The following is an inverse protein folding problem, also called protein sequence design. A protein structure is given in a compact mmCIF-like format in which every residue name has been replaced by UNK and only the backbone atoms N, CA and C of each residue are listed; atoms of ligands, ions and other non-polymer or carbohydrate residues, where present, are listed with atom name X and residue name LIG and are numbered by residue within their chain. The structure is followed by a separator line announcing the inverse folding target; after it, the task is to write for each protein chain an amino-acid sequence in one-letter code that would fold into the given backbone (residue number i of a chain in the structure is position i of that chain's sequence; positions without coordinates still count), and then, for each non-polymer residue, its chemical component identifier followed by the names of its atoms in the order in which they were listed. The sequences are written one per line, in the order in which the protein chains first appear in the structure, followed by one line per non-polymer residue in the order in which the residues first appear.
data_IF_561848812407
#
_entry.id   IF_561848812407
#
_cell.length_a   1.000
_cell.length_b   1.000
_cell.length_c   1.000
_cell.angle_alpha   90.00
_cell.angle_beta   90.00
_cell.angle_gamma   90.00
#
_symmetry.space_group_name_H-M   'P 1'
#
loop_
_entity.id
_entity.type
_entity.pdbx_description
1 polymer ?
#
# COMPACT_ATOMS: atom_id res chain seq x y z
N UNK A 1 -2.03 37.39 -16.59
CA UNK A 1 -1.07 36.10 -16.89
C UNK A 1 0.45 36.18 -16.49
N UNK A 2 0.81 35.38 -15.38
CA UNK A 2 2.46 35.80 -15.04
C UNK A 2 3.34 35.27 -16.14
N UNK A 3 3.97 35.71 -16.40
CA UNK A 3 5.41 35.23 -16.66
C UNK A 3 5.60 34.16 -16.21
N UNK A 4 5.61 32.63 -16.57
CA UNK A 4 6.55 31.57 -15.65
C UNK A 4 7.58 31.95 -16.08
N UNK A 5 8.81 32.73 -15.13
CA UNK A 5 10.28 32.58 -15.71
C UNK A 5 11.01 30.81 -15.82
N UNK A 6 11.26 30.81 -16.92
CA UNK A 6 11.80 29.70 -16.92
C UNK A 6 13.12 29.13 -16.58
N UNK A 7 12.71 28.32 -15.47
CA UNK A 7 14.10 27.61 -14.64
C UNK A 7 14.92 27.02 -15.39
N UNK A 8 16.54 27.03 -15.66
CA UNK A 8 17.37 26.48 -16.41
C UNK A 8 17.46 25.48 -16.23
N UNK A 9 17.31 24.69 -17.30
CA UNK A 9 17.32 22.82 -16.99
C UNK A 9 18.62 22.34 -16.43
N UNK A 10 19.64 22.86 -16.64
CA UNK A 10 20.82 22.43 -16.00
C UNK A 10 20.53 22.40 -14.00
N UNK A 11 19.93 23.78 -14.08
CA UNK A 11 19.45 23.80 -12.06
C UNK A 11 18.26 22.92 -11.62
N UNK A 12 17.50 22.57 -12.41
CA UNK A 12 16.65 21.58 -12.51
C UNK A 12 17.17 20.02 -12.20
N UNK A 13 18.36 19.58 -12.96
CA UNK A 13 18.91 18.23 -13.18
C UNK A 13 19.82 18.61 -12.08
N UNK A 14 19.99 19.55 -11.62
CA UNK A 14 21.53 19.42 -10.43
C UNK A 14 20.10 19.59 -9.30
N UNK A 15 18.97 19.79 -9.28
CA UNK A 15 17.86 19.49 -7.79
C UNK A 15 17.73 18.13 -7.71
N UNK A 16 17.17 17.23 -9.11
CA UNK A 16 16.81 16.09 -9.09
C UNK A 16 17.62 15.41 -8.83
N UNK A 17 18.98 15.24 -9.23
CA UNK A 17 20.04 14.34 -8.92
C UNK A 17 20.26 14.37 -7.42
N UNK A 18 20.72 15.13 -6.81
CA UNK A 18 20.52 15.46 -5.26
C UNK A 18 19.20 14.69 -4.46
N UNK A 19 18.02 14.73 -4.87
CA UNK A 19 17.18 14.52 -4.45
C UNK A 19 16.12 13.30 -4.62
N UNK A 20 16.96 12.49 -6.29
CA UNK A 20 16.58 11.28 -6.59
C UNK A 20 17.75 10.20 -5.71
N UNK A 21 18.85 10.44 -5.28
CA UNK A 21 19.68 9.55 -4.70
C UNK A 21 19.51 8.32 -4.02
N UNK A 22 18.71 8.57 -3.03
CA UNK A 22 17.98 7.13 -2.38
C UNK A 22 17.43 6.39 -3.47
N UNK A 23 16.28 7.15 -4.00
CA UNK A 23 15.57 6.50 -4.62
C UNK A 23 16.68 5.48 -5.67
N UNK A 24 17.44 5.89 -6.22
CA UNK A 24 17.92 5.26 -7.42
C UNK A 24 19.18 4.58 -6.61
N UNK A 25 19.51 4.51 -5.82
CA UNK A 25 19.88 3.28 -5.34
C UNK A 25 18.91 2.02 -4.57
N UNK A 26 18.07 2.63 -4.22
CA UNK A 26 17.28 1.55 -3.89
C UNK A 26 16.59 1.04 -5.46
N UNK A 27 16.36 1.76 -6.51
CA UNK A 27 16.11 0.41 -7.31
C UNK A 27 17.23 0.09 -8.05
N UNK A 28 18.80 0.41 -7.65
CA UNK A 28 19.80 0.14 -8.08
C UNK A 28 19.99 -1.39 -7.53
N UNK A 29 19.81 -1.62 -6.31
CA UNK A 29 19.71 -2.45 -5.49
C UNK A 29 18.96 -3.67 -6.15
N UNK A 30 17.34 -3.45 -6.12
CA UNK A 30 16.24 -4.02 -6.53
C UNK A 30 16.45 -4.79 -7.81
N UNK A 31 16.99 -4.09 -8.98
CA UNK A 31 17.63 -4.36 -10.41
C UNK A 31 17.96 -5.22 -10.52
N UNK A 32 19.34 -5.75 -9.66
CA UNK A 32 20.42 -6.31 -9.30
C UNK A 32 19.80 -7.85 -8.60
N UNK A 33 18.80 -7.54 -7.70
CA UNK A 33 18.08 -8.94 -6.71
C UNK A 33 17.78 -9.65 -7.56
N UNK A 34 18.66 -11.17 -6.96
CA UNK A 34 18.41 -12.19 -8.07
C UNK A 34 16.72 -12.83 -7.61
N UNK A 35 16.07 -12.94 -6.88
CA UNK A 35 15.00 -13.41 -6.27
C UNK A 35 14.01 -11.81 -5.80
N UNK A 36 13.20 -11.46 -6.47
CA UNK A 36 12.41 -10.34 -6.52
C UNK A 36 11.07 -10.30 -5.41
N UNK A 37 10.49 -11.76 -4.82
CA UNK A 37 10.01 -12.26 -3.91
C UNK A 37 10.67 -12.09 -2.60
N UNK A 38 12.27 -12.28 -2.25
CA UNK A 38 12.41 -12.25 -1.26
C UNK A 38 13.19 -11.15 -1.18
N UNK A 39 13.03 -9.96 -1.84
CA UNK A 39 13.57 -8.66 -1.83
C UNK A 39 12.55 -7.58 -1.38
N UNK A 40 11.30 -8.46 -1.88
CA UNK A 40 10.26 -7.51 -1.70
C UNK A 40 9.97 -7.61 0.19
N UNK A 41 10.99 -6.49 1.19
CA UNK A 41 10.91 -6.28 2.67
C UNK A 41 9.95 -5.14 3.18
N UNK A 42 9.42 -5.06 3.86
CA UNK A 42 8.60 -3.88 4.37
C UNK A 42 9.93 -2.82 4.54
N UNK A 43 10.98 -2.87 5.03
CA UNK A 43 11.75 -1.30 5.09
C UNK A 43 12.21 -0.99 3.60
N UNK A 44 12.45 -2.29 2.51
CA UNK A 44 12.72 -1.76 1.35
C UNK A 44 11.07 -0.68 0.40
N UNK A 45 9.93 -1.43 0.66
CA UNK A 45 8.92 -0.98 0.18
C UNK A 45 8.53 0.43 1.20
N UNK A 46 9.32 0.98 2.42
CA UNK A 46 8.48 1.79 3.08
C UNK A 46 9.45 3.02 2.40
N UNK A 47 10.74 2.93 2.44
CA UNK A 47 11.74 3.63 1.66
C UNK A 47 11.26 4.00 -0.05
N UNK A 48 11.30 3.01 -0.50
CA UNK A 48 10.69 3.35 -2.35
C UNK A 48 9.61 4.49 -2.41
N UNK A 49 8.83 3.80 -1.14
CA UNK A 49 7.28 4.38 -1.35
C UNK A 49 7.43 6.21 -0.95
N UNK A 50 8.51 6.06 0.64
CA UNK A 50 8.59 7.19 0.86
C UNK A 50 9.43 8.62 -0.41
N UNK A 51 10.25 7.69 -0.94
CA UNK A 51 11.01 8.58 -1.60
C UNK A 51 11.20 8.71 -2.89
N UNK A 52 10.13 8.28 -3.51
CA UNK A 52 9.23 8.25 -4.84
C UNK A 52 8.58 9.35 -4.83
N UNK A 53 7.73 9.19 -3.56
CA UNK A 53 6.22 10.68 -3.48
C UNK A 53 7.38 11.59 -3.37
N UNK A 54 8.30 11.71 -2.65
CA UNK A 54 9.24 13.39 -2.57
C UNK A 54 9.81 13.85 -3.91
N UNK A 55 10.43 12.57 -4.81
CA UNK A 55 10.25 12.79 -6.15
C UNK A 55 9.57 13.34 -7.11
N UNK A 56 8.20 12.54 -7.20
CA UNK A 56 7.20 12.96 -7.51
C UNK A 56 6.23 14.65 -7.67
N UNK A 57 6.51 14.54 -6.32
CA UNK A 57 5.90 16.26 -5.89
C UNK A 57 7.35 17.21 -6.33
N UNK A 58 8.20 16.65 -6.57
CA UNK A 58 9.67 18.04 -6.95
C UNK A 58 9.28 17.67 -8.30
N UNK A 59 9.20 16.99 -9.01
CA UNK A 59 8.88 16.64 -10.34
C UNK A 59 7.38 17.51 -10.67
N UNK A 60 6.50 17.35 -10.32
CA UNK A 60 5.19 17.84 -10.43
C UNK A 60 5.60 19.33 -10.56
N UNK A 61 6.04 19.94 -9.58
CA UNK A 61 6.42 21.45 -8.84
C UNK A 61 7.03 22.09 -10.23
N UNK A 62 7.76 21.13 -11.07
CA UNK A 62 8.18 21.59 -12.22
C UNK A 62 7.89 21.66 -13.45
N UNK A 63 6.66 20.91 -13.48
CA UNK A 63 5.65 20.71 -14.75
C UNK A 63 6.29 19.55 -15.30
N UNK A 64 7.15 18.64 -14.73
CA UNK A 64 8.09 17.49 -15.48
C UNK A 64 7.17 16.61 -16.56
N UNK A 65 5.74 16.41 -16.33
CA UNK A 65 4.66 15.91 -17.29
C UNK A 65 4.44 16.28 -18.40
N UNK A 66 4.22 18.16 -18.55
CA UNK A 66 4.62 18.77 -19.80
C UNK A 66 6.21 18.47 -20.55
N UNK A 67 6.87 17.82 -20.02
CA UNK A 67 8.09 17.93 -21.00
C UNK A 67 8.72 17.13 -21.33
N UNK A 68 8.86 16.66 -22.23
CA UNK A 68 9.58 15.17 -23.07
C UNK A 68 10.84 14.56 -22.68
N UNK A 69 11.30 15.41 -21.59
CA UNK A 69 12.42 14.99 -21.38
C UNK A 69 12.05 14.36 -19.97
N UNK A 70 11.71 14.83 -19.19
CA UNK A 70 11.23 14.84 -17.71
C UNK A 70 10.04 13.78 -17.68
N UNK A 71 9.19 13.87 -18.74
CA UNK A 71 7.23 13.04 -18.47
C UNK A 71 7.80 11.17 -18.05
N UNK A 72 9.16 10.81 -18.54
CA UNK A 72 8.71 9.37 -18.25
C UNK A 72 9.63 9.22 -16.96
N UNK A 73 10.20 9.86 -16.63
CA UNK A 73 10.98 9.86 -15.05
C UNK A 73 10.06 9.95 -13.75
N UNK A 74 9.01 11.17 -14.37
CA UNK A 74 7.86 11.59 -13.69
C UNK A 74 6.92 10.13 -13.23
N UNK A 75 6.71 9.51 -15.06
CA UNK A 75 6.18 8.49 -14.62
C UNK A 75 6.50 7.61 -14.06
N UNK A 76 7.91 6.93 -14.79
CA UNK A 76 8.32 5.87 -13.64
C UNK A 76 8.62 6.04 -11.97
N UNK A 77 8.54 7.21 -11.62
CA UNK A 77 8.23 7.41 -10.48
C UNK A 77 7.16 7.67 -9.73
N UNK A 78 6.16 7.43 -10.28
CA UNK A 78 4.24 7.52 -9.69
C UNK A 78 4.46 6.17 -10.04
N UNK A 79 5.21 5.26 -10.71
CA UNK A 79 4.84 3.76 -10.79
C UNK A 79 5.38 3.68 -9.36
N UNK A 80 6.98 3.60 -9.39
CA UNK A 80 7.35 3.06 -8.54
C UNK A 80 6.75 3.35 -7.25
N UNK A 81 5.77 4.51 -6.74
CA UNK A 81 5.01 5.03 -5.68
C UNK A 81 4.25 4.17 -5.54
N UNK A 82 3.42 3.82 -6.43
CA UNK A 82 1.81 3.41 -6.46
C UNK A 82 2.26 1.89 -6.31
N UNK A 83 2.69 1.34 -6.75
CA UNK A 83 3.19 -0.31 -6.62
C UNK A 83 4.09 -0.49 -5.41
N UNK A 84 5.05 0.63 -4.73
CA UNK A 84 5.44 0.41 -3.34
C UNK A 84 4.49 0.43 -1.87
N UNK A 85 3.19 1.13 -2.55
CA UNK A 85 1.83 1.40 -1.47
C UNK A 85 1.73 0.17 -1.36
N UNK A 86 0.73 -0.57 -2.44
CA UNK A 86 0.05 -1.67 -2.54
C UNK A 86 0.75 -3.29 -2.12
N UNK A 87 2.18 -2.82 -2.64
CA UNK A 87 3.19 -4.17 -2.10
C UNK A 87 3.39 -4.00 -0.64
N UNK A 88 3.29 -2.97 0.13
CA UNK A 88 3.62 -2.89 1.31
C UNK A 88 2.09 -2.95 2.02
N UNK A 89 1.11 -2.78 1.65
CA UNK A 89 -0.35 -3.16 2.38
C UNK A 89 -0.89 -4.72 1.85
N UNK A 90 -0.12 -5.08 0.67
CA UNK A 90 -0.14 -6.55 0.27
C UNK A 90 0.93 -7.59 1.62
N UNK A 91 1.87 -7.18 1.38
CA UNK A 91 2.91 -7.56 2.97
C UNK A 91 2.14 -7.49 4.36
N UNK A 92 1.22 -6.47 4.91
CA UNK A 92 0.63 -5.92 5.94
C UNK A 92 -0.16 -7.31 6.03
N UNK A 93 -0.97 -7.50 4.82
CA UNK A 93 -2.52 -8.61 5.13
C UNK A 93 -1.56 -9.86 5.37
N UNK A 94 -0.34 -10.81 4.36
CA UNK A 94 0.16 -11.31 4.70
C UNK A 94 0.67 -11.64 6.00
N UNK A 95 1.44 -10.87 6.41
CA UNK A 95 1.88 -11.03 7.76
C UNK A 95 0.56 -11.28 8.96
N UNK A 96 -0.16 -10.15 8.86
CA UNK A 96 -1.00 -10.39 9.69
C UNK A 96 -2.72 -11.04 9.37
N UNK A 97 -2.42 -11.83 8.30
CA UNK A 97 -3.65 -13.11 7.93
C UNK A 97 -3.53 -13.92 9.29
N UNK A 98 -2.49 -13.94 10.01
CA UNK A 98 -3.01 -15.36 11.15
C UNK A 98 -3.84 -14.75 12.64
N UNK A 99 -3.72 -13.10 12.75
CA UNK A 99 -4.25 -12.47 13.34
C UNK A 99 -5.48 -11.87 13.10
N UNK A 100 -5.90 -11.85 12.49
CA UNK A 100 -7.43 -11.55 11.52
C UNK A 100 -8.54 -12.43 12.08
N UNK A 101 -8.37 -13.30 12.42
CA UNK A 101 -9.06 -14.55 13.14
C UNK A 101 -10.21 -14.87 11.58
N UNK A 102 -9.38 -14.91 10.60
CA UNK A 102 -10.70 -14.88 9.53
C UNK A 102 -11.43 -16.19 9.69
N UNK A 103 -13.03 -16.19 9.41
CA UNK A 103 -13.64 -16.91 9.13
C UNK A 103 -13.25 -17.55 8.18
N UNK A 104 -13.19 -19.37 7.68
CA UNK A 104 -13.30 -20.17 6.82
C UNK A 104 -13.84 -19.07 5.21
N UNK A 105 -12.79 -18.99 4.64
CA UNK A 105 -13.18 -18.83 3.12
C UNK A 105 -12.86 -19.64 1.96
N UNK A 106 -13.85 -19.76 0.95
CA UNK A 106 -13.82 -20.75 0.15
C UNK A 106 -12.54 -20.84 -0.62
N UNK A 107 -11.54 -19.52 -1.17
CA UNK A 107 -10.42 -19.91 -1.80
C UNK A 107 -9.58 -19.43 -1.11
N UNK A 108 -8.20 -19.77 -1.10
CA UNK A 108 -7.26 -19.76 -0.67
C UNK A 108 -6.52 -18.32 -1.03
N UNK A 109 -7.13 -17.56 0.33
CA UNK A 109 -6.61 -16.24 0.38
C UNK A 109 -4.72 -15.87 0.68
N UNK A 110 -4.27 -16.86 0.93
CA UNK A 110 -2.87 -16.46 1.14
C UNK A 110 -1.95 -17.22 -0.47
N UNK A 111 -2.49 -17.66 -0.59
CA UNK A 111 -2.40 -18.05 -2.10
C UNK A 111 -2.22 -16.97 -3.12
N UNK A 112 -3.76 -16.01 -3.03
CA UNK A 112 -3.95 -14.93 -3.57
C UNK A 112 -3.21 -13.50 -3.55
N UNK A 113 -2.88 -13.74 -1.93
CA UNK A 113 -1.86 -12.44 -1.36
C UNK A 113 -0.66 -12.84 -2.11
N UNK A 114 -0.40 -13.93 -2.13
CA UNK A 114 1.23 -14.20 -2.74
C UNK A 114 1.75 -14.18 -3.51
N UNK A 115 0.29 -14.69 -5.12
CA UNK A 115 0.05 -14.34 -6.37
C UNK A 115 0.13 -12.90 -6.34
N UNK A 116 -0.67 -11.57 -6.27
CA UNK A 116 -0.60 -10.13 -6.09
C UNK A 116 0.60 -9.91 -5.20
N UNK A 117 0.97 -10.18 -4.42
CA UNK A 117 2.30 -9.64 -4.24
C UNK A 117 4.09 -10.02 -5.27
N UNK A 118 3.59 -11.03 -6.12
CA UNK A 118 4.62 -11.59 -6.95
C UNK A 118 4.34 -10.82 -7.68
N UNK A 119 3.16 -10.29 -8.46
CA UNK A 119 2.67 -9.45 -9.75
C UNK A 119 3.28 -8.01 -9.36
N UNK A 120 3.01 -7.66 -8.43
CA UNK A 120 3.66 -6.27 -7.97
C UNK A 120 5.28 -6.26 -7.35
N UNK A 121 5.94 -7.08 -7.11
CA UNK A 121 7.08 -7.30 -7.11
C UNK A 121 7.77 -7.01 -8.57
N UNK A 122 7.38 -8.08 -9.65
CA UNK A 122 7.07 -7.76 -10.65
C UNK A 122 7.54 -6.01 -11.97
N UNK A 123 6.51 -6.13 -11.30
CA UNK A 123 6.22 -4.27 -11.67
C UNK A 123 7.45 -3.46 -11.32
N UNK A 124 7.59 -3.56 -9.73
CA UNK A 124 8.75 -2.70 -9.09
C UNK A 124 9.91 -2.89 -9.61
N UNK A 125 10.18 -3.96 -9.96
CA UNK A 125 11.25 -4.53 -10.50
C UNK A 125 12.11 -3.98 -11.63
N UNK A 126 10.74 -4.19 -13.10
CA UNK A 126 10.85 -3.40 -13.74
C UNK A 126 11.17 -2.10 -14.11
N UNK A 127 10.12 -1.43 -13.20
CA UNK A 127 10.10 0.01 -13.13
C UNK A 127 11.66 0.16 -12.13
N UNK A 128 12.38 -0.23 -11.63
CA UNK A 128 13.54 -0.12 -11.10
C UNK A 128 14.55 0.00 -12.01
N UNK A 129 14.46 -0.74 -12.56
CA UNK A 129 15.19 -1.00 -13.97
C UNK A 129 14.96 -0.01 -15.02
N UNK A 130 13.69 0.57 -15.56
CA UNK A 130 13.78 1.89 -16.09
C UNK A 130 14.22 3.11 -15.69
N UNK A 131 13.85 3.19 -14.33
CA UNK A 131 14.43 4.65 -13.79
C UNK A 131 15.58 4.79 -13.77
N UNK A 132 16.42 3.45 -13.63
CA UNK A 132 17.91 3.82 -13.70
C UNK A 132 18.85 4.09 -14.99
N UNK A 133 17.43 3.39 -15.98
CA UNK A 133 18.01 3.92 -18.11
C UNK A 133 17.43 5.60 -17.53
N UNK A 134 16.21 5.78 -17.52
CA UNK A 134 16.04 7.19 -17.94
C UNK A 134 16.77 8.30 -17.03
N UNK A 135 17.14 7.96 -15.55
CA UNK A 135 18.11 8.65 -15.24
C UNK A 135 19.57 8.82 -15.89
N UNK A 136 20.38 7.92 -16.43
CA UNK A 136 21.19 7.75 -16.87
C UNK A 136 21.34 8.76 -18.59
N UNK A 137 19.78 8.26 -19.07
CA UNK A 137 19.56 9.29 -20.25
C UNK A 137 19.66 11.03 -20.29
N UNK A 138 19.40 11.44 -18.83
CA UNK A 138 19.25 12.82 -18.14
C UNK A 138 20.41 13.17 -17.71
N UNK A 139 21.43 12.41 -17.79
CA UNK A 139 22.40 12.23 -17.29
C UNK A 139 22.39 12.58 -15.25
N UNK A 140 21.63 11.92 -14.89
CA UNK A 140 21.94 11.68 -13.28
C UNK A 140 22.70 10.81 -13.09
N UNK A 141 23.40 11.09 -11.80
CA UNK A 141 24.31 9.65 -11.34
C UNK A 141 23.52 8.91 -9.99
N UNK A 142 23.71 7.91 -10.67
CA UNK A 142 23.43 6.72 -10.21
C UNK A 142 24.67 6.09 -8.86
N UNK A 143 24.37 6.82 -7.75
CA UNK A 143 24.93 6.50 -6.45
C UNK A 143 25.37 5.17 -6.25
N UNK A 144 26.31 4.49 -5.73
CA UNK A 144 26.62 3.11 -5.35
C UNK A 144 26.92 3.44 -3.85
N UNK A 145 25.52 2.56 -2.79
CA UNK A 145 24.80 2.84 -1.64
C UNK A 145 25.31 1.26 -1.00
N UNK A 146 26.61 0.54 -0.70
CA UNK A 146 26.29 -0.71 -0.31
C UNK A 146 25.27 -0.88 0.59
N UNK A 147 25.30 0.04 1.90
CA UNK A 147 24.27 0.26 2.78
C UNK A 147 23.37 -0.40 2.98
N UNK A 148 22.86 0.17 1.44
CA UNK A 148 21.32 -0.64 1.53
C UNK A 148 20.91 -1.66 1.99
N UNK A 149 21.77 -2.81 1.29
CA UNK A 149 21.51 -4.12 1.58
C UNK A 149 21.38 -4.49 3.25
N UNK A 150 21.91 -3.78 3.76
CA UNK A 150 21.62 -3.96 5.26
C UNK A 150 20.20 -3.25 5.83
N UNK A 151 20.28 -2.03 5.32
CA UNK A 151 19.09 -1.22 5.92
C UNK A 151 17.65 -2.22 5.38
N UNK A 152 17.61 -2.46 4.28
CA UNK A 152 16.50 -3.06 3.73
C UNK A 152 16.34 -4.24 4.19
N UNK A 153 17.50 -5.17 4.83
CA UNK A 153 16.62 -6.36 5.37
C UNK A 153 16.00 -6.59 6.64
N UNK A 154 15.03 -7.31 6.94
CA UNK A 154 13.52 -7.69 7.67
C UNK A 154 13.91 -8.86 8.41
N UNK A 155 15.08 -9.13 9.60
CA UNK A 155 15.25 -9.78 10.47
C UNK A 155 14.55 -10.03 11.84
N UNK A 156 13.07 -10.67 11.61
CA UNK A 156 12.35 -10.18 12.80
C UNK A 156 11.96 -11.64 13.87
N UNK A 157 12.69 -11.40 15.11
CA UNK A 157 12.47 -12.56 16.35
C UNK A 157 11.00 -12.87 16.43
N UNK A 158 11.00 -14.40 16.41
CA UNK A 158 9.66 -14.93 16.34
C UNK A 158 9.06 -14.64 17.89
N UNK A 159 7.67 -14.87 18.11
CA UNK A 159 6.77 -14.15 19.18
C UNK A 159 6.16 -12.95 19.92
N UNK A 160 6.09 -12.80 20.66
CA UNK A 160 5.05 -11.70 21.01
C UNK A 160 5.72 -11.04 22.83
N UNK A 161 5.51 -10.07 22.51
CA UNK A 161 5.55 -9.34 24.04
C UNK A 161 4.74 -9.68 24.87
N UNK A 162 4.57 -9.67 26.37
CA UNK A 162 4.02 -10.36 27.60
C UNK A 162 3.03 -9.05 27.34
N UNK A 163 1.64 -9.89 27.49
CA UNK A 163 0.24 -9.00 27.82
C UNK A 163 0.39 -8.60 29.29
N UNK A 164 1.03 -7.55 29.97
CA UNK A 164 1.04 -7.20 31.03
C UNK A 164 -0.17 -5.48 30.63
N UNK A 165 -0.52 -5.28 30.22
CA UNK A 165 -1.64 -4.45 30.24
C UNK A 165 -2.83 -4.53 30.82
N UNK A 166 -3.19 -4.37 31.62
CA UNK A 166 -4.79 -4.27 32.26
C UNK A 166 -5.91 -3.93 31.27
N UNK A 167 -6.65 -4.74 31.66
CA UNK A 167 -8.17 -4.63 30.65
C UNK A 167 -8.94 -3.79 31.36
N UNK A 168 -9.47 -2.70 30.48
CA UNK A 168 -9.98 -1.87 30.41
C UNK A 168 -11.70 -2.08 30.64
N UNK A 169 -12.19 -1.83 31.93
CA UNK A 169 -13.72 -1.62 32.49
C UNK A 169 -14.77 -0.48 32.01
N UNK A 170 -15.34 -0.98 30.99
CA UNK A 170 -15.91 0.40 30.33
C UNK A 170 -17.66 -0.34 29.96
N UNK A 171 -18.60 0.68 30.91
CA UNK A 171 -20.20 -0.30 30.66
C UNK A 171 -20.47 -0.26 29.43
N UNK A 172 -20.45 0.59 28.65
CA UNK A 172 -21.51 1.33 27.37
C UNK A 172 -20.42 0.22 26.39
N UNK A 173 -19.50 -0.67 26.59
CA UNK A 173 -18.77 -1.27 25.30
C UNK A 173 -19.82 -2.42 24.63
N UNK A 174 -20.60 -2.94 25.13
CA UNK A 174 -21.75 -3.45 25.01
C UNK A 174 -22.75 -2.95 23.76
N UNK A 175 -23.25 -1.83 23.65
CA UNK A 175 -23.77 -0.63 23.19
C UNK A 175 -22.93 -0.47 21.34
N UNK A 176 -21.73 -0.24 22.00
CA UNK A 176 -20.91 0.28 20.88
C UNK A 176 -20.37 -1.37 19.98
N UNK A 177 -20.39 -2.35 20.78
CA UNK A 177 -20.44 -3.81 19.70
C UNK A 177 -21.52 -3.87 18.95
N UNK A 178 -22.90 -3.89 19.07
CA UNK A 178 -23.97 -3.78 18.90
C UNK A 178 -23.87 -2.62 17.39
N UNK A 179 -23.64 -1.52 17.51
CA UNK A 179 -23.63 -0.45 17.10
C UNK A 179 -22.23 -0.55 15.12
N UNK A 180 -21.73 -1.20 15.72
CA UNK A 180 -20.11 -1.95 14.96
C UNK A 180 -20.50 -3.13 13.87
N UNK A 181 -20.92 -4.16 15.01
CA UNK A 181 -21.71 -5.10 14.44
C UNK A 181 -22.55 -5.11 13.00
N UNK A 182 -23.53 -3.83 12.97
CA UNK A 182 -24.80 -3.19 12.17
C UNK A 182 -24.21 -2.61 11.08
N UNK A 183 -23.03 -1.95 11.57
CA UNK A 183 -22.33 -0.95 10.70
C UNK A 183 -21.21 -1.60 9.98
N UNK A 184 -20.89 -3.08 10.29
CA UNK A 184 -20.52 -3.74 9.35
C UNK A 184 -21.37 -4.45 8.22
N UNK A 185 -22.46 -5.17 8.77
CA UNK A 185 -23.13 -5.72 7.96
C UNK A 185 -23.71 -4.90 7.14
N UNK A 186 -24.43 -3.53 7.05
CA UNK A 186 -24.94 -2.38 6.49
C UNK A 186 -23.60 -2.51 5.29
N UNK A 187 -22.17 -2.27 5.72
CA UNK A 187 -21.10 -1.87 4.95
C UNK A 187 -21.15 -3.39 3.74
N UNK A 188 -21.10 -4.42 4.31
CA UNK A 188 -20.53 -5.39 3.96
C UNK A 188 -21.78 -5.83 2.44
N UNK A 189 -23.60 -5.61 3.20
CA UNK A 189 -24.01 -5.35 1.96
C UNK A 189 -23.95 -3.86 0.83
N UNK A 190 -23.37 -2.57 1.28
CA UNK A 190 -23.22 -1.71 0.74
C UNK A 190 -22.47 -2.16 -0.84
N UNK A 191 -21.61 -3.30 -0.51
CA UNK A 191 -19.73 -4.12 -1.14
C UNK A 191 -20.79 -4.92 -2.23
N UNK A 192 -21.62 -5.31 -2.91
CA UNK A 192 -22.50 -5.97 -3.30
C UNK A 192 -21.82 -5.63 -5.24
N UNK A 193 -21.73 -4.30 -5.61
CA UNK A 193 -21.36 -4.29 -6.63
C UNK A 193 -19.52 -4.85 -7.04
N UNK A 194 -18.78 -4.47 -5.32
CA UNK A 194 -17.59 -4.97 -5.41
C UNK A 194 -17.39 -6.73 -5.83
N UNK A 195 -18.50 -7.12 -5.17
CA UNK A 195 -18.62 -9.12 -5.28
C UNK A 195 -19.09 -9.00 -6.42
N UNK A 196 -19.69 -8.34 -7.25
CA UNK A 196 -20.19 -8.74 -8.73
C UNK A 196 -19.33 -8.50 -9.54
N UNK A 197 -18.23 -7.81 -9.87
CA UNK A 197 -16.92 -7.21 -10.35
C UNK A 197 -16.22 -8.15 -10.16
N UNK A 198 -15.78 -9.05 -8.79
CA UNK A 198 -15.11 -9.76 -8.59
C UNK A 198 -15.64 -11.39 -8.94
N UNK A 199 -16.60 -11.80 -9.53
CA UNK A 199 -17.22 -12.71 -10.23
C UNK A 199 -17.15 -12.96 -11.73
N UNK A 200 -17.08 -11.98 -12.52
CA UNK A 200 -17.02 -11.34 -13.78
C UNK A 200 -15.58 -12.22 -14.27
N UNK A 201 -15.28 -12.51 -15.56
CA UNK A 201 -14.03 -13.05 -15.95
C UNK A 201 -13.89 -11.55 -16.79
N UNK A 202 -12.42 -11.33 -16.63
CA UNK A 202 -11.71 -10.05 -17.41
C UNK A 202 -11.92 -9.77 -18.47
N UNK A 203 -12.41 -10.67 -19.14
CA UNK A 203 -13.00 -10.91 -20.71
C UNK A 203 -14.61 -9.73 -21.07
N UNK A 204 -15.05 -10.66 -19.88
CA UNK A 204 -16.88 -10.15 -20.17
C UNK A 204 -16.95 -8.54 -19.48
N UNK A 205 -16.40 -8.36 -18.39
CA UNK A 205 -16.01 -7.13 -18.08
C UNK A 205 -15.79 -5.91 -19.03
N UNK A 206 -15.25 -5.66 -19.72
CA UNK A 206 -15.13 -4.85 -20.76
C UNK A 206 -16.59 -4.40 -21.49
N UNK A 207 -17.99 -5.52 -21.09
CA UNK A 207 -19.14 -5.17 -22.27
C UNK A 207 -20.36 -4.97 -21.08
N UNK A 208 -19.93 -4.66 -19.82
CA UNK A 208 -20.49 -3.93 -18.76
C UNK A 208 -19.95 -2.83 -18.43
N UNK A 209 -21.22 -2.11 -18.14
CA UNK A 209 -20.71 -0.50 -18.09
C UNK A 209 -20.00 -0.27 -16.91
N UNK A 210 -18.85 -0.23 -16.23
CA UNK A 210 -17.96 -0.32 -14.95
C UNK A 210 -18.01 0.62 -14.59
N UNK A 211 -19.30 1.09 -14.56
CA UNK A 211 -19.67 2.55 -13.79
C UNK A 211 -19.87 2.74 -12.12
N UNK A 212 -20.23 1.30 -11.67
CA UNK A 212 -20.65 0.72 -10.56
C UNK A 212 -19.65 0.96 -9.57
N UNK A 213 -18.25 0.48 -10.16
CA UNK A 213 -17.11 0.97 -9.14
C UNK A 213 -16.03 1.62 -9.93
N UNK A 214 -16.38 2.61 -9.48
CA UNK A 214 -15.28 4.21 -9.49
C UNK A 214 -14.12 4.17 -8.23
N UNK A 215 -13.41 4.68 -8.59
CA UNK A 215 -12.20 5.14 -7.63
C UNK A 215 -12.46 5.97 -6.42
N UNK A 216 -13.57 6.56 -6.85
CA UNK A 216 -14.61 7.40 -5.55
C UNK A 216 -15.62 6.95 -4.46
N UNK A 217 -16.10 5.65 -4.70
CA UNK A 217 -16.92 4.69 -4.40
C UNK A 217 -15.98 3.93 -3.72
N UNK A 218 -15.05 3.37 -3.94
CA UNK A 218 -13.53 2.22 -3.69
C UNK A 218 -13.09 3.29 -3.02
N UNK A 219 -12.67 4.87 -2.74
CA UNK A 219 -12.47 5.30 -1.58
C UNK A 219 -13.24 5.59 -0.44
N UNK A 220 -14.70 5.61 -0.94
CA UNK A 220 -15.73 5.99 0.05
C UNK A 220 -15.91 4.76 1.19
N UNK A 221 -15.78 3.62 0.45
CA UNK A 221 -15.99 2.10 1.16
C UNK A 221 -14.52 1.88 1.94
N UNK A 222 -13.62 2.37 1.00
CA UNK A 222 -11.89 2.26 2.65
C UNK A 222 -12.00 2.98 3.56
N UNK A 223 -12.31 4.74 3.55
CA UNK A 223 -12.52 5.38 4.23
C UNK A 223 -13.85 5.06 5.83
N UNK A 224 -14.77 3.86 4.90
CA UNK A 224 -16.21 3.64 6.29
C UNK A 224 -15.59 2.48 6.72
N UNK A 225 -14.21 1.43 6.07
CA UNK A 225 -14.26 -0.07 7.15
C UNK A 225 -12.89 0.93 7.87
N UNK A 226 -12.01 1.74 7.41
CA UNK A 226 -10.85 2.66 8.29
C UNK A 226 -12.06 3.17 9.47
N UNK A 227 -12.84 4.10 9.31
CA UNK A 227 -13.62 4.73 10.16
C UNK A 227 -14.19 3.31 11.56
N UNK A 228 -14.54 2.16 10.77
CA UNK A 228 -15.07 0.92 11.79
C UNK A 228 -14.29 0.51 12.78
N UNK A 229 -12.79 0.50 12.00
CA UNK A 229 -11.70 -0.09 12.47
C UNK A 229 -11.32 0.41 13.87
N UNK A 230 -10.95 1.85 13.70
CA UNK A 230 -10.72 3.06 14.24
C UNK A 230 -11.66 3.30 15.36
N UNK A 231 -12.94 3.05 15.10
CA UNK A 231 -14.02 3.07 16.50
C UNK A 231 -13.74 1.56 16.91
N UNK A 232 -13.84 0.28 16.53
CA UNK A 232 -12.99 -0.48 17.10
C UNK A 232 -12.12 -0.65 18.82
N UNK A 233 -10.89 -0.31 17.52
CA UNK A 233 -9.78 -0.12 18.11
C UNK A 233 -9.70 0.98 19.19
N UNK A 234 -10.55 2.48 19.33
CA UNK A 234 -10.82 3.24 20.55
C UNK A 234 -11.98 2.48 21.18
N UNK A 235 -12.97 2.12 20.96
CA UNK A 235 -14.09 1.75 22.29
C UNK A 235 -14.13 0.48 22.73
N UNK A 236 -13.09 -0.54 21.56
CA UNK A 236 -13.67 -1.92 22.60
C UNK A 236 -12.36 -2.62 22.50
N UNK A 237 -10.89 -2.38 21.43
CA UNK A 237 -9.93 -3.11 21.63
C UNK A 237 -9.33 -2.85 23.37
N UNK A 238 -8.73 -3.81 23.92
CA UNK A 238 -8.23 -4.23 25.20
C UNK A 238 -9.28 -3.64 26.64
N UNK A 239 -10.56 -3.99 26.02
CA UNK A 239 -11.80 -4.45 27.15
C UNK A 239 -11.73 -5.44 27.72
N UNK A 240 -12.47 -5.65 28.73
CA UNK A 240 -13.12 -6.67 29.42
C UNK A 240 -14.31 -7.03 28.66
N UNK A 241 -14.58 -6.89 27.94
CA UNK A 241 -15.89 -7.83 27.58
C UNK A 241 -15.39 -8.61 26.04
N UNK A 242 -14.15 -7.30 25.43
CA UNK A 242 -12.98 -7.83 23.86
C UNK A 242 -12.15 -9.67 24.82
N UNK A 243 -11.93 -9.75 25.71
CA UNK A 243 -11.63 -10.29 26.44
C UNK A 243 -12.62 -11.94 26.38
N UNK A 244 -13.52 -11.98 27.30
CA UNK A 244 -14.37 -12.79 27.04
C UNK A 244 -15.06 -13.01 25.53
N UNK A 245 -15.60 -12.30 24.88
CA UNK A 245 -15.78 -12.36 23.51
C UNK A 245 -14.93 -12.72 22.27
N UNK A 246 -15.16 -13.85 21.93
CA UNK A 246 -14.13 -14.26 20.86
C UNK A 246 -14.11 -13.87 19.26
N UNK A 247 -15.52 -13.02 19.67
CA UNK A 247 -16.29 -13.01 18.00
C UNK A 247 -15.75 -11.57 17.83
N UNK A 248 -15.41 -11.11 18.72
CA UNK A 248 -14.57 -9.15 18.80
C UNK A 248 -13.55 -9.39 17.52
N UNK A 249 -12.41 -10.02 18.03
CA UNK A 249 -11.03 -10.07 17.23
C UNK A 249 -11.73 -10.57 15.68
N UNK A 250 -12.65 -11.01 15.66
CA UNK A 250 -13.25 -12.01 13.97
C UNK A 250 -13.61 -10.64 13.51
N UNK A 251 -14.70 -10.00 13.88
CA UNK A 251 -15.26 -8.69 13.46
C UNK A 251 -14.46 -7.91 13.13
N UNK A 252 -13.09 -7.89 14.31
CA UNK A 252 -12.38 -6.71 13.92
C UNK A 252 -11.30 -6.55 12.66
N UNK A 253 -11.08 -8.09 12.17
CA UNK A 253 -9.93 -9.05 11.54
C UNK A 253 -10.77 -8.92 9.97
N UNK A 254 -12.01 -8.71 10.10
CA UNK A 254 -12.71 -8.81 8.75
C UNK A 254 -12.63 -7.13 8.22
N UNK A 255 -13.06 -6.42 9.42
CA UNK A 255 -13.04 -4.82 8.79
C UNK A 255 -11.61 -4.35 8.32
N UNK A 256 -10.61 -4.90 9.33
CA UNK A 256 -9.43 -4.62 8.87
C UNK A 256 -8.61 -4.84 7.80
N UNK A 257 -9.10 -6.78 7.17
CA UNK A 257 -8.99 -7.38 5.85
C UNK A 257 -9.39 -6.53 4.83
N UNK A 258 -10.44 -6.33 4.96
CA UNK A 258 -11.50 -5.70 3.88
C UNK A 258 -10.99 -4.16 3.71
N UNK A 259 -10.20 -3.33 4.54
CA UNK A 259 -10.03 -2.06 4.82
C UNK A 259 -8.72 -2.28 3.90
N UNK A 260 -7.66 -2.90 3.97
CA UNK A 260 -6.34 -3.17 3.60
C UNK A 260 -6.68 -3.75 2.21
N UNK A 261 -7.80 -4.12 1.73
CA UNK A 261 -7.68 -4.75 0.02
C UNK A 261 -8.36 -3.47 -0.41
N UNK A 262 -9.65 -2.39 0.63
CA UNK A 262 -9.79 -1.53 -0.38
C UNK A 262 -8.45 -0.45 -0.93
N UNK A 263 -7.24 -0.74 0.08
CA UNK A 263 -6.54 0.15 0.25
C UNK A 263 -5.12 -0.40 -1.05
N UNK A 264 -5.45 -1.18 -1.98
CA UNK A 264 -4.79 -1.67 -2.86
C UNK A 264 -5.19 -1.67 -4.35
N UNK A 265 -6.62 -0.97 -4.39
CA UNK A 265 -7.64 -1.03 -5.35
C UNK A 265 -7.56 0.28 -6.02
#
# INVERSE_FOLDING_TARGET
MMDVDLVPEQNIRELIERRAQTLLALADYLAHYPATREAMTRPLLADMLSHSMQLEELLDTYGAGKSCNWCSLRSITATIKLFSDVSYELLHIRHRLPNYHLIAVERDFLAATNEALEFTGLILTQAAKEILNQARELGLRIPQKPEIAETVQERLPHGRLTRDCGARQVDTVAGTVTLLATAFLNLASECEDVRATSRTQPQDNVLRNSTALSEERLRSLEFQFHNLQSQYDTYVSGTQVEHQDTDLPVLRGHASVVFHLLRTA
#
